data_IF_223774754750
#
_entry.id   IF_223774754750
#
_cell.length_a   1.000
_cell.length_b   1.000
_cell.length_c   1.000
_cell.angle_alpha   90.00
_cell.angle_beta   90.00
_cell.angle_gamma   90.00
#
_symmetry.space_group_name_H-M   'P 1'
#
loop_
_entity.id
_entity.type
_entity.pdbx_description
1 polymer ?
#
# COMPACT_ATOMS: atom_id res chain seq x y z
N UNK A 1 -32.37 -19.92 28.93
CA UNK A 1 -31.24 -19.37 27.78
C UNK A 1 -31.93 -18.51 27.12
N UNK A 2 -31.30 -17.11 27.48
CA UNK A 2 -31.81 -16.15 27.05
C UNK A 2 -30.59 -16.12 25.59
N UNK A 3 -31.14 -15.93 24.68
CA UNK A 3 -30.74 -15.74 23.19
C UNK A 3 -30.39 -13.46 23.36
N UNK A 4 -29.29 -13.61 24.12
CA UNK A 4 -29.19 -11.99 23.66
C UNK A 4 -29.46 -11.58 22.17
N UNK A 5 -30.16 -10.98 21.86
CA UNK A 5 -30.25 -10.39 20.44
C UNK A 5 -29.41 -9.14 20.12
N UNK A 6 -28.28 -9.62 19.31
CA UNK A 6 -27.60 -9.21 18.60
C UNK A 6 -28.40 -7.97 17.74
N UNK A 7 -28.32 -6.58 18.42
CA UNK A 7 -29.55 -6.19 17.74
C UNK A 7 -28.40 -5.03 17.35
N UNK A 8 -28.19 -5.03 15.64
CA UNK A 8 -27.18 -4.20 14.96
C UNK A 8 -27.81 -2.78 15.18
N UNK A 9 -26.76 -2.07 16.06
CA UNK A 9 -26.61 -0.98 16.33
C UNK A 9 -27.23 0.11 15.93
N UNK A 10 -28.15 0.65 14.79
CA UNK A 10 -28.48 1.37 13.57
C UNK A 10 -29.75 1.00 12.98
N UNK A 11 -30.51 1.57 13.63
CA UNK A 11 -32.05 2.26 13.72
C UNK A 11 -31.98 3.68 13.78
N UNK A 12 -32.20 4.33 12.75
CA UNK A 12 -32.58 5.74 12.57
C UNK A 12 -33.90 5.60 12.38
N UNK A 13 -35.04 6.32 13.47
CA UNK A 13 -36.68 6.13 12.90
C UNK A 13 -36.86 7.88 11.72
N UNK A 14 -37.32 6.98 10.84
CA UNK A 14 -38.13 8.05 10.08
C UNK A 14 -37.54 7.64 8.36
N UNK A 15 -36.49 6.57 8.71
CA UNK A 15 -36.32 6.18 6.80
C UNK A 15 -36.81 5.10 6.35
N UNK A 16 -37.11 4.77 5.14
CA UNK A 16 -38.04 3.32 4.71
C UNK A 16 -36.61 2.41 5.41
N UNK A 17 -37.29 0.86 5.03
CA UNK A 17 -36.45 -0.16 5.33
C UNK A 17 -34.81 -0.27 4.21
N UNK A 18 -35.59 0.24 2.76
CA UNK A 18 -34.58 0.26 1.68
C UNK A 18 -33.15 1.40 2.31
N UNK A 19 -33.88 2.26 2.00
CA UNK A 19 -32.59 3.60 2.34
C UNK A 19 -31.74 3.45 3.72
N UNK A 20 -32.08 2.68 4.67
CA UNK A 20 -31.33 2.44 5.99
C UNK A 20 -30.79 1.38 5.22
N UNK A 21 -30.73 0.14 4.63
CA UNK A 21 -29.81 -0.85 4.43
C UNK A 21 -29.14 -0.26 3.15
N UNK A 22 -29.17 0.47 2.34
CA UNK A 22 -28.33 1.32 1.53
C UNK A 22 -27.51 2.00 2.41
N UNK A 23 -27.94 3.33 3.23
CA UNK A 23 -26.54 3.86 4.29
C UNK A 23 -25.91 3.30 5.20
N UNK A 24 -25.97 1.82 5.84
CA UNK A 24 -25.68 1.30 6.28
C UNK A 24 -24.68 0.07 5.47
N UNK A 25 -25.10 -0.24 4.02
CA UNK A 25 -24.05 -0.72 3.07
C UNK A 25 -22.66 0.08 2.90
N UNK A 26 -23.43 1.59 2.63
CA UNK A 26 -22.63 2.54 2.45
C UNK A 26 -21.25 2.32 3.54
N UNK A 27 -21.38 2.57 5.10
CA UNK A 27 -21.14 2.77 5.73
C UNK A 27 -19.82 1.98 5.84
N UNK A 28 -20.86 0.53 5.77
CA UNK A 28 -19.70 -0.77 5.84
C UNK A 28 -18.33 -0.35 4.58
N UNK A 29 -18.65 -0.36 3.78
CA UNK A 29 -18.07 0.05 2.31
C UNK A 29 -16.94 0.92 2.64
N UNK A 30 -17.20 2.21 3.10
CA UNK A 30 -16.21 2.97 4.00
C UNK A 30 -15.43 2.63 4.64
N UNK A 31 -15.59 1.89 5.55
CA UNK A 31 -14.79 1.49 6.88
C UNK A 31 -14.14 0.18 6.43
N UNK A 32 -14.37 -0.85 5.50
CA UNK A 32 -13.50 -1.40 4.75
C UNK A 32 -12.60 -0.81 4.32
N UNK A 33 -12.81 0.43 3.63
CA UNK A 33 -11.92 1.22 2.36
C UNK A 33 -10.91 2.21 3.72
N UNK A 34 -11.36 2.50 4.72
CA UNK A 34 -10.44 2.92 5.79
C UNK A 34 -9.22 2.39 6.58
N UNK A 35 -10.15 0.95 6.69
CA UNK A 35 -9.09 -0.27 7.36
C UNK A 35 -7.88 -0.57 6.12
N UNK A 36 -8.21 -0.57 4.90
CA UNK A 36 -7.59 -1.05 4.44
C UNK A 36 -6.19 -0.27 3.87
N UNK A 37 -7.15 1.42 3.57
CA UNK A 37 -5.79 2.68 3.84
C UNK A 37 -4.77 2.13 4.76
N UNK A 38 -5.02 2.23 6.21
CA UNK A 38 -4.51 2.28 7.07
C UNK A 38 -3.33 1.12 7.28
N UNK A 39 -3.85 -0.16 7.12
CA UNK A 39 -3.01 -1.26 6.82
C UNK A 39 -1.86 -0.79 5.38
N UNK A 40 -2.36 -0.50 4.58
CA UNK A 40 -1.74 0.07 3.40
C UNK A 40 -0.44 1.48 3.81
N UNK A 41 -1.01 1.84 4.34
CA UNK A 41 -0.26 3.38 4.91
C UNK A 41 1.13 2.93 4.89
N UNK A 42 1.99 2.31 5.83
CA UNK A 42 3.54 1.97 5.48
C UNK A 42 4.18 1.44 4.08
N UNK A 43 3.12 1.17 3.30
CA UNK A 43 4.05 0.44 2.13
C UNK A 43 4.34 1.31 0.63
N UNK A 44 5.67 1.41 0.59
CA UNK A 44 5.65 1.88 -0.80
C UNK A 44 5.74 0.78 -1.77
N UNK A 45 5.10 0.97 -3.16
CA UNK A 45 5.41 0.21 -4.21
C UNK A 45 6.37 0.67 -5.51
N UNK A 46 7.21 -0.44 -5.51
CA UNK A 46 8.45 -0.53 -6.52
C UNK A 46 7.82 -1.07 -7.94
N UNK A 47 7.93 -0.09 -8.80
CA UNK A 47 7.23 -0.29 -10.29
C UNK A 47 8.30 -0.29 -11.61
N UNK A 48 8.24 -1.05 -12.34
CA UNK A 48 9.18 -1.52 -14.02
C UNK A 48 10.94 -2.22 -12.69
N UNK A 49 10.37 -2.87 -12.17
CA UNK A 49 11.60 -3.60 -11.53
C UNK A 49 11.71 -4.75 -12.12
N UNK A 50 12.94 -5.59 -12.60
CA UNK A 50 13.24 -6.87 -13.45
C UNK A 50 13.15 -8.36 -12.43
N UNK A 51 12.26 -9.07 -13.11
CA UNK A 51 12.22 -10.57 -12.54
C UNK A 51 13.26 -11.25 -12.14
N UNK A 52 13.89 -10.88 -11.34
CA UNK A 52 15.20 -11.62 -10.90
C UNK A 52 15.20 -12.86 -9.50
N UNK A 53 15.97 -13.18 -10.21
CA UNK A 53 16.16 -14.41 -8.68
C UNK A 53 16.91 -14.19 -7.60
N UNK A 54 16.68 -12.66 -7.31
CA UNK A 54 17.24 -11.70 -6.46
C UNK A 54 16.40 -11.76 -5.31
N UNK A 55 16.62 -11.67 -3.80
CA UNK A 55 15.83 -11.81 -3.09
C UNK A 55 15.58 -10.23 -2.69
N UNK A 56 13.85 -10.18 -2.24
CA UNK A 56 13.70 -8.97 -2.74
C UNK A 56 13.79 -8.01 -1.41
N UNK A 57 14.14 -8.40 -0.26
CA UNK A 57 14.21 -7.67 1.08
C UNK A 57 15.42 -7.28 0.51
N UNK A 58 16.49 -7.79 -0.14
CA UNK A 58 17.97 -7.20 -0.19
C UNK A 58 17.84 -5.95 -1.29
N UNK A 59 16.67 -6.31 -2.31
CA UNK A 59 16.75 -5.46 -3.50
C UNK A 59 16.23 -4.33 -3.36
N UNK A 60 15.47 -4.25 -1.96
CA UNK A 60 14.63 -3.13 -1.83
C UNK A 60 15.37 -2.08 -0.89
N UNK A 61 16.61 -2.61 0.04
CA UNK A 61 17.62 -2.51 0.79
C UNK A 61 18.86 -1.57 -0.21
N UNK A 62 19.16 -1.90 -1.37
CA UNK A 62 20.11 -1.63 -2.69
C UNK A 62 19.19 -0.49 -2.79
N UNK A 63 18.00 -0.61 -3.41
CA UNK A 63 17.39 0.48 -4.11
C UNK A 63 17.46 1.52 -3.16
N UNK A 64 17.35 1.55 -1.78
CA UNK A 64 17.40 2.73 -0.84
C UNK A 64 18.65 3.49 -0.85
N UNK A 65 19.70 2.34 -0.75
CA UNK A 65 21.43 2.91 -0.85
C UNK A 65 21.78 3.51 -2.54
N UNK A 66 21.46 3.46 -3.45
CA UNK A 66 21.42 3.46 -4.48
C UNK A 66 20.82 4.90 -4.54
N UNK A 67 19.73 5.17 -4.10
CA UNK A 67 19.13 6.53 -4.58
C UNK A 67 19.25 7.40 -3.27
N UNK A 68 18.98 6.94 -1.96
CA UNK A 68 19.07 7.77 -0.66
C UNK A 68 20.04 7.40 0.30
N UNK A 69 21.10 7.31 0.00
CA UNK A 69 22.22 7.39 0.81
C UNK A 69 22.33 7.72 2.45
N UNK A 70 21.84 9.15 2.31
CA UNK A 70 21.56 10.17 3.26
C UNK A 70 20.82 9.87 4.12
N UNK A 71 19.05 9.51 3.65
CA UNK A 71 18.40 8.10 4.41
C UNK A 71 18.67 7.30 5.32
N UNK A 72 19.11 6.55 4.77
CA UNK A 72 19.31 5.10 4.88
C UNK A 72 20.31 5.32 6.18
N UNK A 73 21.51 6.49 6.09
CA UNK A 73 22.60 6.25 7.28
C UNK A 73 21.49 7.34 7.96
N UNK A 74 20.94 8.85 7.89
CA UNK A 74 20.23 8.76 9.10
C UNK A 74 19.15 7.70 10.15
N UNK A 75 18.18 7.62 9.30
CA UNK A 75 17.14 6.78 10.01
C UNK A 75 17.70 5.31 10.41
N UNK A 76 18.49 4.26 10.23
CA UNK A 76 19.08 3.66 10.27
C UNK A 76 17.60 2.64 9.14
N UNK A 77 17.29 2.99 8.14
CA UNK A 77 15.75 2.82 6.99
C UNK A 77 16.41 1.11 6.78
N UNK A 78 15.71 -0.17 7.57
CA UNK A 78 15.01 -1.11 7.07
C UNK A 78 13.79 -1.58 6.67
N UNK A 79 13.65 -2.22 5.22
CA UNK A 79 12.08 -2.43 5.32
C UNK A 79 11.95 -3.70 6.17
N UNK A 80 10.72 -3.76 7.02
CA UNK A 80 10.25 -4.44 7.61
C UNK A 80 9.87 -5.84 6.99
N UNK A 81 9.34 -5.70 5.81
CA UNK A 81 9.08 -6.58 4.71
C UNK A 81 9.18 -6.60 3.34
N UNK A 82 9.52 -6.89 2.58
CA UNK A 82 9.38 -6.92 1.14
C UNK A 82 9.27 -8.20 0.16
N UNK A 83 8.09 -8.24 -0.99
CA UNK A 83 7.92 -8.97 -1.40
C UNK A 83 7.35 -8.80 -2.64
N UNK A 84 6.78 -9.47 -3.74
CA UNK A 84 6.48 -9.61 -5.26
C UNK A 84 4.74 -9.57 -4.87
N UNK A 85 3.91 -9.20 -5.97
CA UNK A 85 2.53 -8.65 -5.80
C UNK A 85 2.37 -8.97 -7.23
N UNK A 86 1.43 -10.37 -7.87
CA UNK A 86 1.19 -11.35 -6.85
C UNK A 86 2.27 -12.08 -6.19
N UNK A 87 2.61 -13.29 -5.64
CA UNK A 87 3.21 -13.82 -4.97
C UNK A 87 3.39 -14.82 -6.10
N UNK A 88 2.50 -15.49 -6.58
CA UNK A 88 2.71 -16.17 -8.03
C UNK A 88 2.91 -15.47 -9.07
N UNK A 89 4.01 -15.84 -9.79
CA UNK A 89 4.29 -15.04 -11.19
C UNK A 89 3.34 -15.73 -12.25
N UNK A 90 1.93 -14.81 -13.15
CA UNK A 90 1.60 -15.37 -14.54
C UNK A 90 2.16 -15.24 -15.22
N UNK A 91 2.92 -16.61 -16.10
CA UNK A 91 3.62 -16.86 -17.40
C UNK A 91 3.18 -16.17 -18.49
N UNK A 92 1.79 -15.67 -18.15
CA UNK A 92 1.03 -14.50 -19.68
C UNK A 92 1.28 -13.23 -19.55
N UNK A 93 2.11 -13.08 -18.17
CA UNK A 93 2.33 -11.70 -18.05
C UNK A 93 4.13 -11.06 -18.70
N UNK A 94 4.17 -10.23 -19.76
CA UNK A 94 4.60 -9.72 -20.12
C UNK A 94 5.70 -8.93 -19.28
N UNK A 95 5.27 -7.81 -18.17
CA UNK A 95 5.37 -6.70 -17.39
C UNK A 95 5.74 -7.57 -16.08
N UNK A 96 6.87 -6.87 -15.27
CA UNK A 96 7.18 -6.85 -13.73
C UNK A 96 6.14 -7.19 -12.85
N UNK A 97 6.44 -7.97 -12.37
CA UNK A 97 5.18 -7.75 -11.06
C UNK A 97 5.71 -6.70 -10.09
N UNK A 98 4.89 -5.85 -9.28
CA UNK A 98 4.78 -4.91 -8.53
C UNK A 98 6.05 -5.46 -7.22
N UNK A 99 6.52 -4.61 -6.13
CA UNK A 99 6.96 -4.79 -5.11
C UNK A 99 6.05 -4.38 -4.10
N UNK A 100 5.97 -5.04 -2.89
CA UNK A 100 5.44 -3.82 -2.23
C UNK A 100 6.58 -3.95 -0.51
N UNK A 101 7.16 -3.00 -0.51
CA UNK A 101 8.15 -2.89 0.77
C UNK A 101 7.42 -2.13 1.81
N UNK A 102 6.78 -3.12 2.90
CA UNK A 102 6.54 -2.10 4.37
C UNK A 102 7.52 -1.73 5.01
N UNK A 103 7.33 -0.37 5.56
CA UNK A 103 8.23 0.25 6.44
C UNK A 103 7.62 -0.01 7.11
N UNK A 104 8.88 0.20 8.69
CA UNK A 104 8.02 0.05 10.30
C UNK A 104 7.33 1.04 10.72
N UNK A 105 7.40 2.25 10.15
CA UNK A 105 6.66 3.78 10.36
C UNK A 105 6.62 4.03 9.09
N UNK A 106 4.95 4.86 9.46
CA UNK A 106 4.38 5.68 8.01
C UNK A 106 5.29 7.02 7.86
N UNK A 107 6.15 7.52 8.65
CA UNK A 107 6.63 8.40 8.42
C UNK A 107 7.99 8.07 7.68
N UNK A 108 8.57 7.10 7.79
CA UNK A 108 9.69 7.05 6.67
C UNK A 108 9.40 6.42 5.27
N UNK A 109 8.46 5.94 5.33
CA UNK A 109 7.86 6.07 3.99
C UNK A 109 7.12 7.00 3.29
N UNK A 110 6.99 8.00 3.98
CA UNK A 110 6.31 9.79 3.39
C UNK A 110 7.85 9.98 3.23
N UNK A 111 8.94 10.02 3.91
CA UNK A 111 10.08 10.83 3.70
C UNK A 111 10.97 9.96 2.48
N UNK A 112 10.90 8.84 2.33
CA UNK A 112 11.41 8.28 0.86
C UNK A 112 10.40 8.70 0.12
N UNK A 113 8.94 8.81 -0.18
CA UNK A 113 8.47 9.25 -1.13
C UNK A 113 8.79 10.51 -1.40
N UNK A 114 8.52 11.64 -0.54
CA UNK A 114 8.95 12.89 -0.68
C UNK A 114 10.52 12.89 -1.46
N UNK A 115 11.71 12.82 -0.93
CA UNK A 115 12.77 12.43 -1.73
C UNK A 115 12.71 11.87 -2.60
N UNK A 116 11.87 10.95 -3.26
CA UNK A 116 11.53 10.40 -4.60
C UNK A 116 11.48 11.38 -5.65
N UNK A 117 10.38 12.21 -4.91
CA UNK A 117 9.37 13.29 -5.68
C UNK A 117 10.74 14.52 -5.97
N UNK A 118 11.40 14.48 -4.88
CA UNK A 118 12.25 16.05 -5.49
C UNK A 118 13.53 15.25 -6.45
N UNK A 119 13.82 13.84 -6.13
CA UNK A 119 15.13 13.35 -7.32
C UNK A 119 14.50 13.37 -8.72
N UNK A 120 13.09 12.66 -8.94
CA UNK A 120 12.50 12.79 -9.90
C UNK A 120 12.86 11.47 -10.48
N UNK A 121 14.14 10.90 -10.65
CA UNK A 121 14.73 10.02 -11.31
C UNK A 121 15.22 9.03 -10.44
N UNK A 122 14.60 8.01 -10.34
CA UNK A 122 15.14 6.73 -8.65
C UNK A 122 15.28 5.60 -10.22
N UNK A 123 16.62 5.02 -9.96
CA UNK A 123 17.07 3.90 -10.64
C UNK A 123 17.45 2.85 -10.00
N UNK A 124 18.01 1.54 -10.68
CA UNK A 124 18.54 0.37 -10.18
C UNK A 124 18.92 0.03 -11.46
N UNK A 125 19.91 -0.57 -11.06
CA UNK A 125 21.04 -1.11 -12.02
C UNK A 125 21.08 -0.49 -13.36
N UNK A 126 21.01 0.99 -13.02
CA UNK A 126 20.88 1.83 -14.61
C UNK A 126 19.26 1.87 -14.97
N UNK A 127 18.54 1.33 -14.85
CA UNK A 127 17.20 1.20 -15.54
C UNK A 127 16.36 2.11 -14.19
N UNK A 128 15.32 2.98 -15.17
CA UNK A 128 14.59 3.91 -14.13
C UNK A 128 13.28 3.09 -14.06
N UNK A 129 13.12 3.63 -12.12
CA UNK A 129 11.97 2.67 -11.50
C UNK A 129 11.00 3.64 -11.08
N UNK A 130 9.92 3.46 -10.37
CA UNK A 130 8.85 4.48 -10.21
C UNK A 130 8.44 3.59 -8.55
N UNK A 131 8.66 4.69 -7.67
CA UNK A 131 7.80 4.79 -6.13
C UNK A 131 6.56 5.53 -6.11
N UNK A 132 5.82 4.70 -5.62
CA UNK A 132 4.41 5.12 -5.17
C UNK A 132 3.87 4.75 -4.06
N UNK A 133 2.89 5.32 -3.53
CA UNK A 133 2.29 5.05 -2.29
C UNK A 133 1.31 3.88 -2.71
N UNK A 134 0.94 3.11 -2.03
CA UNK A 134 0.05 2.24 -1.68
C UNK A 134 -1.41 2.79 -1.19
N UNK A 135 -2.33 2.48 -2.16
CA UNK A 135 -3.63 2.67 -1.30
C UNK A 135 -4.73 1.50 -1.56
N UNK A 136 -5.95 1.66 -1.45
CA UNK A 136 -7.00 0.77 -1.21
C UNK A 136 -7.07 1.06 -2.74
N UNK A 137 -7.92 0.14 -3.69
CA UNK A 137 -8.50 0.23 -4.80
C UNK A 137 -9.36 1.40 -4.86
N UNK A 138 -10.37 1.55 -4.13
CA UNK A 138 -11.41 2.91 -4.11
C UNK A 138 -10.69 3.90 -3.74
N UNK A 139 -9.64 4.10 -2.83
CA UNK A 139 -8.69 5.08 -2.50
C UNK A 139 -8.20 5.85 -3.90
N UNK A 140 -7.80 4.48 -4.53
CA UNK A 140 -6.94 4.99 -5.91
C UNK A 140 -8.04 5.49 -7.47
N UNK A 141 -9.58 4.71 -6.94
CA UNK A 141 -10.08 4.92 -7.97
C UNK A 141 -10.91 6.65 -8.00
N UNK A 142 -10.98 6.32 -6.86
CA UNK A 142 -11.75 7.94 -6.46
C UNK A 142 -10.76 9.24 -6.60
N UNK A 143 -9.94 9.25 -7.08
CA UNK A 143 -8.97 10.16 -7.35
C UNK A 143 -8.44 11.01 -6.21
N UNK A 144 -8.46 10.28 -4.85
CA UNK A 144 -8.15 10.62 -3.46
C UNK A 144 -6.60 10.69 -3.06
N UNK A 145 -6.07 10.20 -4.06
CA UNK A 145 -4.37 9.72 -3.68
C UNK A 145 -3.36 10.57 -4.68
#
# INVERSE_FOLDING_TARGET
MNKEKDQMPYLKDGKSKDTQLEITCQDYKNNVRRIWDTIKDPNIQLISIPEENQDVEQLSEEIMMENFPNLVKEMDIKPQEAQRIPKIRDPKRSTPRHIIIKMPKVKNKERILKAARVKQIVTYKGITIRLAADFSKETMQDGKA
#
